data_IF_494964311706
#
_entry.id   IF_494964311706
#
_cell.length_a   1.000
_cell.length_b   1.000
_cell.length_c   1.000
_cell.angle_alpha   90.00
_cell.angle_beta   90.00
_cell.angle_gamma   90.00
#
_symmetry.space_group_name_H-M   'P 1'
#
loop_
_entity.id
_entity.type
_entity.pdbx_description
1 polymer ?
#
# COMPACT_ATOMS: atom_id res chain seq x y z
N UNK A 1 -16.77 33.94 -28.43
CA UNK A 1 -16.64 32.92 -28.05
C UNK A 1 -15.77 32.36 -28.09
N UNK A 2 -15.13 32.00 -26.94
CA UNK A 2 -14.33 31.27 -26.67
C UNK A 2 -14.23 29.42 -26.71
N UNK A 3 -13.42 28.91 -27.88
CA UNK A 3 -14.04 27.46 -27.16
C UNK A 3 -13.18 26.73 -26.13
N UNK A 4 -13.74 25.48 -25.92
CA UNK A 4 -13.91 25.13 -24.58
C UNK A 4 -12.07 23.95 -24.98
N UNK A 5 -11.23 24.67 -24.76
CA UNK A 5 -10.02 23.96 -24.47
C UNK A 5 -9.92 22.07 -24.16
N UNK A 6 -10.38 21.58 -25.39
CA UNK A 6 -10.28 19.91 -25.27
C UNK A 6 -8.42 19.89 -24.63
N UNK A 7 -8.87 19.42 -23.36
CA UNK A 7 -7.56 19.21 -22.58
C UNK A 7 -7.47 17.62 -23.17
N UNK A 8 -6.30 17.00 -23.89
CA UNK A 8 -6.18 15.77 -24.08
C UNK A 8 -5.87 14.88 -22.57
N UNK A 9 -5.81 13.69 -23.28
CA UNK A 9 -5.69 12.99 -21.69
C UNK A 9 -4.44 12.42 -21.78
N UNK A 10 -3.80 12.73 -20.27
CA UNK A 10 -2.38 11.96 -20.05
C UNK A 10 -1.69 11.17 -20.51
N UNK A 11 -1.28 10.53 -21.55
CA UNK A 11 -1.45 9.11 -22.18
C UNK A 11 -1.10 9.08 -23.60
N UNK A 12 -2.04 9.84 -24.13
CA UNK A 12 -0.86 10.42 -25.33
C UNK A 12 0.21 10.36 -25.82
N UNK A 13 1.00 9.43 -26.72
CA UNK A 13 2.41 9.45 -26.67
C UNK A 13 2.72 10.20 -27.93
N UNK A 14 1.85 11.45 -27.62
CA UNK A 14 2.47 12.68 -28.78
C UNK A 14 2.94 13.77 -28.21
N UNK A 15 4.56 13.85 -28.31
CA UNK A 15 5.38 14.71 -27.46
C UNK A 15 4.82 16.29 -27.34
N UNK A 16 3.89 16.69 -27.83
CA UNK A 16 3.30 17.96 -28.07
C UNK A 16 2.60 17.78 -27.47
N UNK A 17 1.52 17.32 -26.70
CA UNK A 17 0.35 16.82 -25.83
C UNK A 17 1.15 16.90 -24.86
N UNK A 18 2.00 15.91 -24.26
CA UNK A 18 2.69 16.16 -23.20
C UNK A 18 3.48 17.60 -22.64
N UNK A 19 4.15 17.93 -23.49
CA UNK A 19 4.95 19.51 -23.21
C UNK A 19 3.69 20.71 -22.79
N UNK A 20 2.87 20.47 -23.14
CA UNK A 20 1.23 21.46 -22.79
C UNK A 20 1.15 21.51 -21.53
N UNK A 21 1.17 19.90 -21.25
CA UNK A 21 0.11 19.49 -19.66
C UNK A 21 1.25 19.71 -18.72
N UNK A 22 2.59 19.83 -18.82
CA UNK A 22 4.04 20.01 -17.74
C UNK A 22 3.94 21.20 -17.66
N UNK A 23 3.20 22.36 -18.62
CA UNK A 23 3.54 23.47 -17.94
C UNK A 23 2.21 24.15 -17.04
N UNK A 24 0.95 23.15 -17.07
CA UNK A 24 -0.28 23.65 -16.31
C UNK A 24 0.59 23.17 -15.18
N UNK A 25 1.49 22.46 -14.55
CA UNK A 25 2.20 22.02 -13.25
C UNK A 25 3.09 22.94 -12.52
N UNK A 26 3.23 23.80 -13.14
CA UNK A 26 3.92 24.80 -12.99
C UNK A 26 2.82 26.17 -13.02
N UNK A 27 3.34 27.66 -11.79
CA UNK A 27 2.72 28.99 -11.94
C UNK A 27 3.34 29.80 -13.03
N UNK A 28 2.82 31.09 -12.96
CA UNK A 28 3.46 31.69 -13.65
C UNK A 28 5.18 31.87 -13.61
N UNK A 29 5.25 31.72 -12.05
CA UNK A 29 6.47 32.06 -11.64
C UNK A 29 7.80 30.90 -11.86
N UNK A 30 7.04 29.84 -12.39
CA UNK A 30 7.76 28.63 -12.96
C UNK A 30 7.89 27.85 -11.25
N UNK A 31 7.29 27.76 -10.48
CA UNK A 31 7.36 27.16 -9.03
C UNK A 31 6.29 25.88 -9.15
N UNK A 32 6.82 24.79 -8.65
CA UNK A 32 6.01 23.50 -8.67
C UNK A 32 4.34 24.12 -8.37
N UNK A 33 2.87 23.77 -8.61
CA UNK A 33 1.83 23.85 -8.09
C UNK A 33 1.53 22.33 -7.60
N UNK A 34 0.63 22.36 -6.54
CA UNK A 34 0.20 21.82 -5.52
C UNK A 34 -1.02 21.75 -5.37
N UNK A 35 -1.76 22.27 -4.45
CA UNK A 35 -3.15 22.77 -4.29
C UNK A 35 -4.35 22.81 -5.68
N UNK A 36 -3.50 24.10 -6.23
CA UNK A 36 -4.33 24.20 -7.53
C UNK A 36 -4.35 22.75 -8.88
N UNK A 37 -3.14 21.98 -8.78
CA UNK A 37 -3.35 20.62 -9.23
C UNK A 37 -4.72 20.32 -9.29
N UNK A 38 -5.29 20.62 -8.33
CA UNK A 38 -6.73 19.66 -7.88
C UNK A 38 -8.00 20.31 -8.75
N UNK A 39 -9.23 19.82 -8.74
CA UNK A 39 -10.55 20.41 -8.67
C UNK A 39 -11.21 20.65 -7.65
N UNK A 40 -10.93 20.18 -6.64
CA UNK A 40 -11.88 20.54 -5.61
C UNK A 40 -10.87 21.18 -4.46
N UNK A 41 -10.00 21.20 -5.02
CA UNK A 41 -8.65 22.73 -4.18
C UNK A 41 -8.40 23.85 -4.51
N UNK A 42 -8.38 23.83 -5.60
CA UNK A 42 -8.20 24.99 -6.34
C UNK A 42 -8.58 26.89 -6.06
N UNK A 43 -8.17 27.42 -6.06
CA UNK A 43 -8.62 28.61 -5.55
C UNK A 43 -8.38 29.79 -6.60
N UNK A 44 -7.51 29.11 -7.74
CA UNK A 44 -7.04 29.99 -9.03
C UNK A 44 -7.97 29.88 -9.96
N UNK A 45 -7.85 30.56 -11.06
CA UNK A 45 -8.21 30.49 -12.70
C UNK A 45 -7.71 29.51 -13.66
N UNK A 46 -6.31 28.68 -13.24
CA UNK A 46 -6.16 28.02 -14.08
C UNK A 46 -6.54 26.82 -14.42
N UNK A 47 -6.90 26.19 -15.22
CA UNK A 47 -7.34 24.48 -15.30
C UNK A 47 -6.50 23.68 -14.23
N UNK A 48 -7.64 22.60 -13.68
CA UNK A 48 -7.08 22.08 -12.65
C UNK A 48 -6.75 20.51 -13.48
N UNK A 49 -5.30 19.96 -13.41
CA UNK A 49 -5.08 18.59 -14.69
C UNK A 49 -5.99 17.46 -13.72
N UNK A 50 -5.93 17.49 -12.63
CA UNK A 50 -6.12 16.19 -11.96
C UNK A 50 -7.78 16.18 -10.57
N UNK A 51 -8.06 15.26 -10.02
CA UNK A 51 -9.20 15.11 -9.46
C UNK A 51 -8.78 14.76 -8.35
N UNK A 52 -9.24 14.41 -7.23
CA UNK A 52 -9.08 13.74 -6.03
C UNK A 52 -10.27 12.29 -6.32
N UNK A 53 -11.11 12.79 -6.78
CA UNK A 53 -11.90 11.33 -6.72
C UNK A 53 -11.74 10.05 -7.36
N UNK A 54 -11.98 9.15 -7.29
CA UNK A 54 -11.84 7.72 -7.99
C UNK A 54 -11.90 7.74 -9.30
N UNK A 55 -12.52 9.21 -9.50
CA UNK A 55 -13.47 8.72 -11.20
C UNK A 55 -13.08 10.26 -11.99
N UNK A 56 -12.85 10.31 -13.51
CA UNK A 56 -12.27 11.59 -14.12
C UNK A 56 -13.57 12.37 -13.73
N UNK A 57 -13.47 13.73 -13.39
CA UNK A 57 -14.17 14.93 -13.06
C UNK A 57 -14.34 16.13 -13.73
N UNK A 58 -15.25 16.49 -14.32
CA UNK A 58 -15.03 18.09 -15.06
C UNK A 58 -13.99 18.51 -15.76
N UNK A 59 -13.49 17.28 -16.82
CA UNK A 59 -12.19 17.16 -18.21
C UNK A 59 -10.86 16.90 -17.16
N UNK A 60 -10.93 16.60 -15.67
CA UNK A 60 -9.56 16.67 -14.88
C UNK A 60 -9.71 15.24 -14.70
N UNK A 61 -8.29 14.52 -14.39
CA UNK A 61 -7.71 12.83 -14.55
C UNK A 61 -8.12 12.82 -13.25
N UNK A 62 -8.32 11.44 -12.71
CA UNK A 62 -8.33 10.92 -11.52
C UNK A 62 -6.84 10.67 -10.87
N UNK A 63 -6.25 11.22 -10.19
CA UNK A 63 -4.71 10.90 -9.81
C UNK A 63 -5.00 10.11 -8.98
N UNK A 64 -5.66 9.14 -8.06
CA UNK A 64 -5.85 8.32 -7.75
C UNK A 64 -5.88 6.75 -8.62
N UNK A 65 -6.61 7.33 -9.72
CA UNK A 65 -7.19 6.01 -10.51
C UNK A 65 -5.62 5.96 -11.24
N UNK A 66 -5.11 6.65 -11.68
CA UNK A 66 -3.80 6.60 -12.43
C UNK A 66 -2.81 6.33 -11.49
N UNK A 67 -2.40 6.53 -10.65
CA UNK A 67 -1.62 5.99 -9.00
C UNK A 67 -1.84 4.53 -9.18
N UNK A 68 -3.12 4.31 -9.22
CA UNK A 68 -3.17 2.71 -8.63
C UNK A 68 -3.73 1.58 -10.88
N UNK A 69 -3.20 2.65 -11.43
CA UNK A 69 -2.98 2.07 -12.84
C UNK A 69 -1.51 1.50 -13.44
N UNK A 70 -0.67 2.45 -12.46
CA UNK A 70 1.04 2.60 -12.83
C UNK A 70 1.22 1.52 -11.77
N UNK A 71 0.56 1.47 -10.50
CA UNK A 71 0.82 0.51 -10.12
C UNK A 71 2.66 0.09 -9.30
N UNK A 72 3.30 1.53 -8.88
CA UNK A 72 4.78 1.85 -8.59
C UNK A 72 4.75 1.75 -7.82
N UNK A 73 5.39 0.51 -6.40
CA UNK A 73 5.50 0.90 -5.41
C UNK A 73 6.42 1.80 -4.58
N UNK A 74 7.15 2.49 -5.39
CA UNK A 74 8.07 3.25 -5.31
C UNK A 74 7.92 4.85 -5.49
N UNK A 75 6.89 4.71 -6.11
CA UNK A 75 6.58 6.13 -6.52
C UNK A 75 7.04 7.15 -7.87
N UNK A 76 8.24 6.07 -8.21
CA UNK A 76 9.33 6.90 -8.88
C UNK A 76 8.30 7.53 -10.74
N UNK A 77 8.11 6.04 -10.91
CA UNK A 77 7.58 6.11 -12.25
C UNK A 77 5.89 7.28 -12.58
N UNK A 78 5.34 6.77 -11.35
CA UNK A 78 3.65 7.41 -10.92
C UNK A 78 4.46 9.23 -10.98
N UNK A 79 5.42 9.45 -10.80
CA UNK A 79 5.91 11.00 -10.66
C UNK A 79 6.35 11.27 -11.58
N UNK A 80 6.99 10.57 -12.18
CA UNK A 80 7.51 11.06 -13.69
C UNK A 80 6.14 11.07 -14.61
N UNK A 81 5.39 10.04 -14.73
CA UNK A 81 4.24 10.01 -15.35
C UNK A 81 3.00 10.92 -15.35
N UNK A 82 2.93 11.32 -14.03
CA UNK A 82 1.63 12.52 -13.66
C UNK A 82 2.31 13.84 -13.48
N UNK A 83 3.28 14.27 -13.02
CA UNK A 83 3.60 15.35 -12.92
C UNK A 83 5.51 15.86 -13.49
N UNK A 84 6.19 14.62 -14.27
CA UNK A 84 7.16 15.02 -14.97
C UNK A 84 8.35 15.14 -14.05
N UNK A 85 8.22 14.84 -12.94
CA UNK A 85 9.19 15.25 -11.89
C UNK A 85 9.32 14.74 -10.61
N UNK A 86 10.01 14.24 -10.21
CA UNK A 86 10.05 13.64 -8.71
C UNK A 86 10.51 14.72 -7.99
N UNK A 87 11.02 15.70 -7.68
CA UNK A 87 10.82 16.59 -6.82
C UNK A 87 9.54 17.58 -6.45
N UNK A 88 8.70 17.53 -7.62
CA UNK A 88 7.21 17.77 -7.58
C UNK A 88 6.31 16.91 -6.75
N UNK A 89 6.51 15.23 -7.03
CA UNK A 89 5.70 14.78 -6.27
C UNK A 89 6.08 14.23 -5.08
N UNK A 90 7.21 14.68 -4.37
CA UNK A 90 7.87 14.94 -3.29
C UNK A 90 7.33 16.01 -2.41
N UNK A 91 7.16 17.35 -3.20
CA UNK A 91 6.49 18.33 -2.64
C UNK A 91 5.31 17.72 -2.32
N UNK A 92 4.49 17.67 -3.19
CA UNK A 92 2.82 17.16 -3.47
C UNK A 92 2.56 16.35 -2.20
N UNK A 93 3.41 14.91 -2.36
CA UNK A 93 3.43 14.07 -1.14
C UNK A 93 3.74 14.14 0.26
N UNK A 94 4.45 15.51 0.85
CA UNK A 94 4.72 16.43 1.84
C UNK A 94 3.89 16.93 2.48
N UNK A 95 2.82 17.73 1.28
CA UNK A 95 1.63 18.47 1.58
C UNK A 95 0.62 17.82 3.05
N UNK A 96 0.62 18.24 4.03
CA UNK A 96 -0.03 18.14 5.23
C UNK A 96 -1.64 17.33 4.16
N UNK A 97 -2.42 18.43 4.04
CA UNK A 97 -3.33 18.52 3.21
C UNK A 97 -3.58 16.89 2.34
N UNK A 98 -2.61 16.66 2.03
CA UNK A 98 -2.44 15.48 0.73
C UNK A 98 -2.72 14.35 1.16
N UNK A 99 -1.70 14.09 2.46
CA UNK A 99 -0.96 13.21 2.90
C UNK A 99 -2.26 11.79 3.66
N UNK A 100 -3.32 12.47 3.65
CA UNK A 100 -4.08 11.58 4.25
C UNK A 100 -4.64 10.43 2.70
N UNK A 101 -4.98 11.34 1.62
CA UNK A 101 -4.99 10.78 0.26
C UNK A 101 -4.05 9.52 0.01
N UNK A 102 -2.49 10.19 -0.10
CA UNK A 102 -1.70 9.63 -0.57
C UNK A 102 -1.19 7.95 0.75
N UNK A 103 -1.65 8.58 1.90
CA UNK A 103 -0.95 7.24 2.74
C UNK A 103 -2.27 5.90 2.29
N UNK A 104 -3.63 6.35 2.86
CA UNK A 104 -4.89 5.63 2.06
C UNK A 104 -4.57 4.85 0.40
N UNK A 105 -3.78 5.33 -0.51
CA UNK A 105 -3.49 5.20 -1.67
C UNK A 105 -1.95 4.30 -1.53
N UNK A 106 -1.51 4.06 -0.81
CA UNK A 106 -0.13 3.22 -0.54
C UNK A 106 -0.79 1.61 0.18
N UNK A 107 -1.79 1.90 1.05
CA UNK A 107 -2.56 0.76 2.12
C UNK A 107 -3.25 -0.30 0.74
N UNK A 108 -3.95 0.93 -0.01
CA UNK A 108 -4.60 -0.11 -0.66
C UNK A 108 -3.76 -0.59 -2.19
N UNK A 109 -2.65 0.11 -2.33
CA UNK A 109 -2.02 -0.26 -3.69
C UNK A 109 -1.29 -1.20 -2.50
N UNK A 110 -0.24 -1.87 -1.68
CA UNK A 110 -0.01 -2.95 -1.05
C UNK A 110 -0.84 -3.41 -0.73
N UNK A 111 -2.11 -3.82 -0.52
CA UNK A 111 -3.18 -4.55 -0.82
C UNK A 111 -3.18 -5.07 -1.59
N UNK A 112 -3.31 -4.75 -2.99
CA UNK A 112 -3.28 -4.77 -4.59
C UNK A 112 -2.05 -5.67 -4.74
N UNK A 113 -1.13 -5.45 -4.36
CA UNK A 113 -0.19 -6.29 -4.28
C UNK A 113 0.32 -7.67 -3.87
N UNK A 114 -0.40 -7.52 -3.31
CA UNK A 114 -0.27 -8.54 -1.89
C UNK A 114 -1.35 -10.03 -2.64
N UNK A 115 -2.49 -9.59 -3.05
CA UNK A 115 -3.92 -10.13 -3.80
C UNK A 115 -2.86 -10.72 -4.99
N UNK A 116 -2.38 -9.81 -5.75
CA UNK A 116 -1.61 -10.26 -6.88
C UNK A 116 -0.26 -11.55 -6.83
N UNK A 117 0.14 -11.43 -5.74
CA UNK A 117 0.97 -12.33 -5.09
C UNK A 117 0.46 -13.95 -4.84
N UNK A 118 -0.58 -13.34 -4.13
CA UNK A 118 -1.66 -14.77 -3.75
C UNK A 118 -2.09 -15.49 -5.08
N UNK A 119 -2.50 -14.96 -5.88
CA UNK A 119 -3.00 -15.24 -7.37
C UNK A 119 -1.67 -16.03 -8.41
N UNK A 120 -0.57 -15.16 -7.85
CA UNK A 120 0.53 -15.73 -8.51
C UNK A 120 0.93 -17.49 -8.15
N UNK A 121 0.89 -17.25 -6.47
CA UNK A 121 1.46 -18.41 -6.01
C UNK A 121 0.26 -19.51 -6.49
N UNK A 122 -0.90 -19.48 -5.83
CA UNK A 122 -2.17 -20.55 -6.66
C UNK A 122 -1.80 -21.06 -8.10
N UNK A 123 -1.78 -20.09 -9.11
CA UNK A 123 -1.55 -20.50 -10.40
C UNK A 123 -0.09 -21.60 -10.12
N UNK A 124 1.22 -21.12 -9.74
CA UNK A 124 2.15 -21.59 -10.03
C UNK A 124 1.73 -22.82 -9.06
N UNK A 125 1.15 -23.12 -8.17
CA UNK A 125 0.42 -24.78 -7.15
C UNK A 125 -0.17 -25.31 -8.32
N UNK A 126 -1.17 -25.14 -8.73
CA UNK A 126 -2.10 -25.31 -9.86
C UNK A 126 -1.69 -25.63 -11.16
N UNK A 127 -0.79 -24.95 -12.00
CA UNK A 127 0.53 -25.28 -13.51
C UNK A 127 1.31 -25.92 -13.12
N UNK A 128 2.01 -26.47 -12.02
CA UNK A 128 3.91 -26.89 -11.71
C UNK A 128 3.45 -27.66 -10.35
N UNK A 129 2.45 -28.83 -10.56
CA UNK A 129 2.51 -29.52 -9.45
C UNK A 129 3.29 -30.57 -9.31
N UNK A 130 3.90 -30.80 -8.35
CA UNK A 130 5.06 -31.92 -8.35
C UNK A 130 6.06 -31.26 -8.39
N UNK A 131 6.37 -30.40 -8.62
CA UNK A 131 7.68 -29.67 -8.38
C UNK A 131 8.34 -28.65 -7.40
N UNK A 132 10.06 -28.42 -7.19
CA UNK A 132 9.96 -27.67 -6.46
C UNK A 132 9.60 -26.26 -5.95
N UNK A 133 9.20 -25.41 -7.29
CA UNK A 133 8.20 -24.53 -7.38
C UNK A 133 7.29 -24.36 -6.49
N UNK A 134 6.02 -25.28 -6.63
CA UNK A 134 4.96 -25.53 -6.28
C UNK A 134 5.35 -25.80 -5.01
N UNK A 135 5.91 -26.76 -4.49
CA UNK A 135 6.23 -26.80 -3.01
C UNK A 135 6.38 -25.81 -1.94
N UNK A 136 7.26 -24.77 -2.60
CA UNK A 136 7.67 -23.38 -2.07
C UNK A 136 6.44 -22.46 -1.72
N UNK A 137 5.87 -22.72 -3.19
CA UNK A 137 4.74 -21.80 -3.55
C UNK A 137 3.32 -22.32 -2.29
N UNK A 138 2.88 -23.85 -1.95
CA UNK A 138 2.26 -23.67 -0.87
C UNK A 138 2.95 -23.57 0.22
N UNK A 139 3.97 -23.80 0.69
CA UNK A 139 4.72 -23.44 2.00
C UNK A 139 4.56 -22.23 1.85
N UNK A 140 4.53 -21.05 1.13
CA UNK A 140 4.33 -19.41 1.16
C UNK A 140 3.08 -19.22 1.60
N UNK A 141 2.45 -20.13 0.50
CA UNK A 141 0.76 -19.25 1.30
C UNK A 141 0.12 -20.08 2.24
N UNK A 142 0.71 -21.45 2.99
CA UNK A 142 0.23 -21.73 4.11
C UNK A 142 1.31 -20.85 5.40
N UNK A 143 1.97 -20.44 5.07
CA UNK A 143 2.57 -19.46 6.29
C UNK A 143 1.62 -18.04 6.26
N UNK A 144 1.69 -17.61 5.15
CA UNK A 144 0.62 -15.90 4.77
C UNK A 144 -0.82 -16.66 5.63
N UNK A 145 -1.34 -17.67 5.22
CA UNK A 145 -2.62 -18.12 6.02
C UNK A 145 -2.87 -18.35 7.48
N UNK A 146 -1.40 -18.79 7.94
CA UNK A 146 -1.47 -18.97 9.52
C UNK A 146 -1.07 -17.51 9.99
N UNK A 147 -0.79 -16.81 9.67
CA UNK A 147 -0.47 -15.24 10.37
C UNK A 147 -1.28 -14.53 9.78
N UNK A 148 -2.66 -14.58 9.79
CA UNK A 148 -4.17 -14.04 9.51
C UNK A 148 -4.65 -15.17 10.88
N UNK A 149 -4.38 -16.23 11.17
CA UNK A 149 -4.86 -16.36 12.19
C UNK A 149 -4.11 -16.65 13.91
N UNK A 150 -4.04 -15.53 14.41
CA UNK A 150 -3.60 -14.95 15.30
C UNK A 150 -3.35 -16.31 16.19
N UNK A 151 -2.00 -16.84 16.00
CA UNK A 151 -1.31 -18.24 16.66
C UNK A 151 0.25 -17.46 16.56
N UNK A 152 0.53 -17.08 18.26
CA UNK A 152 1.72 -16.40 18.42
C UNK A 152 3.25 -17.86 17.73
N UNK A 153 3.78 -16.88 17.18
CA UNK A 153 4.89 -17.24 16.21
C UNK A 153 5.43 -18.52 17.54
N UNK A 154 5.51 -19.83 17.50
CA UNK A 154 6.60 -20.66 18.18
C UNK A 154 8.12 -20.15 17.92
N UNK A 155 7.78 -19.30 18.06
CA UNK A 155 9.78 -18.87 18.51
C UNK A 155 9.95 -20.07 19.60
N UNK A 156 11.32 -20.35 19.82
CA UNK A 156 12.09 -20.64 21.05
C UNK A 156 11.54 -19.84 22.14
N UNK A 157 10.70 -20.10 23.22
CA UNK A 157 10.69 -19.29 24.37
C UNK A 157 11.62 -18.77 24.94
N UNK A 158 11.40 -17.08 25.31
CA UNK A 158 12.04 -16.40 26.01
C UNK A 158 12.66 -17.34 27.32
N UNK A 159 14.13 -16.59 27.86
CA UNK A 159 14.34 -16.88 29.32
C UNK A 159 13.08 -16.81 30.12
N UNK A 160 12.21 -15.61 30.22
CA UNK A 160 11.20 -15.04 30.52
C UNK A 160 10.18 -16.30 30.63
N UNK A 161 9.59 -16.37 29.10
CA UNK A 161 8.56 -17.60 29.10
C UNK A 161 8.67 -19.01 30.17
N UNK A 162 10.46 -19.46 29.82
CA UNK A 162 10.80 -20.57 30.58
C UNK A 162 10.49 -20.35 32.14
N UNK A 163 11.48 -19.50 32.55
CA UNK A 163 10.96 -19.13 33.67
C UNK A 163 9.54 -18.96 34.62
N UNK A 164 8.76 -18.50 33.65
CA UNK A 164 7.27 -18.39 34.14
C UNK A 164 6.73 -19.63 33.76
N UNK A 165 6.85 -20.25 33.20
CA UNK A 165 6.61 -21.68 32.85
C UNK A 165 6.95 -22.54 34.28
N UNK A 166 8.22 -22.51 34.70
CA UNK A 166 8.96 -23.10 35.66
C UNK A 166 8.40 -23.22 37.04
N UNK A 167 8.35 -21.63 37.22
CA UNK A 167 7.53 -21.56 38.39
C UNK A 167 5.68 -21.36 38.82
N UNK A 168 5.30 -21.34 37.33
CA UNK A 168 3.84 -22.44 37.40
C UNK A 168 4.05 -24.42 37.71
N UNK A 169 5.01 -25.04 37.26
CA UNK A 169 5.02 -26.10 36.98
C UNK A 169 5.67 -26.27 38.68
N UNK A 170 6.20 -25.96 39.13
CA UNK A 170 6.83 -25.95 40.70
C UNK A 170 5.88 -25.58 41.82
N UNK A 171 4.65 -25.17 41.00
CA UNK A 171 3.50 -24.43 42.19
C UNK A 171 2.13 -25.61 41.67
N UNK A 172 2.29 -25.97 41.28
CA UNK A 172 1.20 -27.05 40.41
C UNK A 172 1.82 -28.53 41.25
N UNK A 173 2.97 -28.81 41.21
CA UNK A 173 3.78 -29.60 42.02
C UNK A 173 3.51 -29.80 43.58
N UNK A 174 3.58 -28.60 44.35
CA UNK A 174 3.64 -28.20 45.14
C UNK A 174 1.77 -28.52 45.78
N UNK A 175 0.73 -28.05 45.25
CA UNK A 175 -0.64 -28.07 45.45
C UNK A 175 -1.00 -29.76 45.26
N UNK A 176 -0.27 -30.28 44.63
CA UNK A 176 -0.43 -31.79 44.32
C UNK A 176 -0.20 -32.45 45.22
N UNK A 177 1.35 -32.14 45.97
CA UNK A 177 1.82 -33.16 47.27
C UNK A 177 1.18 -32.60 48.77
N UNK A 178 0.78 -31.45 48.40
CA UNK A 178 -0.26 -30.62 49.70
C UNK A 178 -1.91 -31.48 49.44
N UNK A 179 -1.92 -31.85 48.20
CA UNK A 179 -3.53 -32.31 48.36
C UNK A 179 -3.26 -34.13 48.50
N UNK A 180 -2.20 -34.36 48.24
CA UNK A 180 -1.43 -36.06 48.18
C UNK A 180 -1.72 -36.02 49.92
N UNK A 181 -0.75 -35.61 50.29
CA UNK A 181 -0.65 -35.60 52.31
C UNK A 181 -2.01 -34.99 52.94
N UNK A 182 -3.02 -34.63 52.31
CA UNK A 182 -4.29 -34.29 53.00
C UNK A 182 -5.30 -35.15 52.55
N UNK A 183 -5.07 -36.09 52.01
CA UNK A 183 -5.19 -37.71 51.44
C UNK A 183 -5.04 -38.38 52.53
N UNK A 184 -3.37 -38.39 52.63
CA UNK A 184 -3.10 -39.59 53.50
C UNK A 184 -2.44 -40.89 52.53
N UNK A 185 -2.12 -39.68 51.46
CA UNK A 185 -1.86 -40.48 50.29
C UNK A 185 0.15 -40.80 49.84
N UNK A 186 0.52 -39.85 51.26
CA UNK A 186 2.42 -40.32 51.63
C UNK A 186 2.54 -40.53 52.70
#
# INVERSE_FOLDING_TARGET
MIAPNKVAPIGAKDPEVVADTFELLKDSMGRFRTVSLFVETKHDSYPAPFTLKDRDHRGAISMYRKYMEIGDPTEYTTALELLGSWRHWQQLTKASWFQEYILRWREELAIKFEAERFKEMEDIVENHKGTPMAIQATKWLADRYKTKSNKPRRGRPSKEEKQAHLVKETKEDKLVAEEAERLGLL
#
